data_IF_948380939893
#
_entry.id   IF_948380939893
#
_cell.length_a   1.000
_cell.length_b   1.000
_cell.length_c   1.000
_cell.angle_alpha   90.00
_cell.angle_beta   90.00
_cell.angle_gamma   90.00
#
_symmetry.space_group_name_H-M   'P 1'
#
loop_
_entity.id
_entity.type
_entity.pdbx_description
1 polymer ?
#
# COMPACT_ATOMS: atom_id res chain seq x y z
N UNK A 1 -51.63 -40.42 82.94
CA UNK A 1 -51.12 -40.30 84.47
C UNK A 1 -49.56 -40.34 83.54
N UNK A 2 -48.73 -39.38 84.19
CA UNK A 2 -47.18 -38.88 83.63
C UNK A 2 -47.36 -37.90 82.73
N UNK A 3 -47.25 -36.56 82.74
CA UNK A 3 -45.97 -35.99 83.36
C UNK A 3 -44.53 -35.71 82.70
N UNK A 4 -44.51 -34.34 82.18
CA UNK A 4 -43.43 -33.62 81.74
C UNK A 4 -42.29 -34.38 80.43
N UNK A 5 -41.62 -33.18 79.97
CA UNK A 5 -41.21 -32.03 80.15
C UNK A 5 -40.75 -31.44 78.93
N UNK A 6 -40.76 -29.93 79.14
CA UNK A 6 -40.31 -28.92 78.03
C UNK A 6 -38.87 -28.98 78.35
N UNK A 7 -37.75 -29.05 77.33
CA UNK A 7 -36.51 -28.95 76.90
C UNK A 7 -36.38 -27.70 75.86
N UNK A 8 -36.52 -26.62 76.20
CA UNK A 8 -36.09 -25.14 75.55
C UNK A 8 -34.52 -24.96 75.01
N UNK A 9 -34.46 -25.46 73.45
CA UNK A 9 -32.94 -24.78 72.95
C UNK A 9 -33.20 -23.42 72.44
N UNK A 10 -32.21 -23.01 73.40
CA UNK A 10 -32.19 -21.85 72.65
C UNK A 10 -30.88 -21.42 71.90
N UNK A 11 -30.44 -21.53 70.93
CA UNK A 11 -29.05 -21.78 69.86
C UNK A 11 -28.91 -20.40 69.75
N UNK A 12 -28.03 -19.69 69.75
CA UNK A 12 -27.22 -18.80 69.68
C UNK A 12 -27.34 -18.26 67.93
N UNK A 13 -27.68 -17.02 67.54
CA UNK A 13 -27.91 -16.53 66.44
C UNK A 13 -26.52 -15.73 66.74
N UNK A 14 -25.47 -15.99 66.95
CA UNK A 14 -24.17 -15.06 67.16
C UNK A 14 -23.32 -15.37 65.84
N UNK A 15 -23.09 -13.89 65.06
CA UNK A 15 -22.17 -13.16 64.37
C UNK A 15 -21.70 -14.12 63.29
N UNK A 16 -22.18 -14.22 61.93
CA UNK A 16 -21.58 -14.55 60.77
C UNK A 16 -21.31 -12.95 59.79
N UNK A 17 -21.53 -12.00 60.69
CA UNK A 17 -21.70 -11.22 59.90
C UNK A 17 -20.50 -10.03 59.79
N UNK A 18 -19.93 -10.13 60.53
CA UNK A 18 -18.84 -9.21 60.85
C UNK A 18 -17.36 -9.72 60.10
N UNK A 19 -17.04 -10.78 59.63
CA UNK A 19 -15.69 -11.05 58.57
C UNK A 19 -15.94 -10.79 57.51
N UNK A 20 -17.13 -10.53 56.53
CA UNK A 20 -17.31 -10.30 55.46
C UNK A 20 -17.03 -8.83 55.23
N UNK A 21 -17.30 -7.80 56.31
CA UNK A 21 -16.86 -6.52 56.05
C UNK A 21 -15.68 -6.28 56.06
N UNK A 22 -14.64 -6.85 56.72
CA UNK A 22 -13.04 -6.78 57.07
C UNK A 22 -12.53 -7.36 55.67
N UNK A 23 -12.94 -8.19 54.96
CA UNK A 23 -12.04 -8.77 53.58
C UNK A 23 -12.30 -7.38 52.29
N UNK A 24 -13.56 -7.23 52.62
CA UNK A 24 -14.25 -6.28 51.22
C UNK A 24 -13.47 -5.09 51.63
N UNK A 25 -13.25 -4.18 53.11
CA UNK A 25 -12.52 -2.88 53.02
C UNK A 25 -11.01 -3.35 53.05
N UNK A 26 -10.22 -4.55 52.93
CA UNK A 26 -8.95 -4.51 52.54
C UNK A 26 -8.41 -4.29 50.40
N UNK A 27 -9.54 -5.21 50.26
CA UNK A 27 -9.86 -4.98 48.55
C UNK A 27 -9.61 -4.05 47.92
N UNK A 28 -10.43 -3.11 48.58
CA UNK A 28 -10.53 -1.06 48.17
C UNK A 28 -8.94 -0.79 48.54
N UNK A 29 -8.27 -1.08 49.22
CA UNK A 29 -6.61 -0.70 49.78
C UNK A 29 -5.75 -1.01 48.57
N UNK A 30 -6.04 -1.62 47.93
CA UNK A 30 -4.93 -2.28 46.82
C UNK A 30 -4.98 -1.65 45.75
N UNK A 31 -6.50 -1.32 45.47
CA UNK A 31 -7.11 -1.04 43.92
C UNK A 31 -7.04 0.83 44.28
N UNK A 32 -6.30 1.15 44.97
CA UNK A 32 -6.28 2.77 45.02
C UNK A 32 -4.71 2.84 44.61
N UNK A 33 -5.09 3.46 43.33
CA UNK A 33 -3.72 3.69 42.42
C UNK A 33 -3.92 3.00 40.74
N UNK A 34 -4.10 1.63 40.86
CA UNK A 34 -4.39 1.16 39.60
C UNK A 34 -5.25 1.73 38.60
N UNK A 35 -5.02 2.16 37.33
CA UNK A 35 -5.89 2.68 36.36
C UNK A 35 -7.18 1.93 36.04
N UNK A 36 -8.51 2.45 36.04
CA UNK A 36 -9.70 1.77 35.27
C UNK A 36 -9.30 0.85 34.64
N UNK A 37 -8.78 1.04 33.31
CA UNK A 37 -8.39 0.28 32.05
C UNK A 37 -7.41 -0.87 32.87
N UNK A 38 -6.43 -1.07 33.54
CA UNK A 38 -6.04 -1.74 34.08
C UNK A 38 -6.73 -2.96 34.43
N UNK A 39 -7.63 -2.90 35.42
CA UNK A 39 -8.54 -3.73 36.06
C UNK A 39 -10.11 -4.17 35.31
N UNK A 40 -10.17 -3.63 33.81
CA UNK A 40 -10.72 -4.12 33.26
C UNK A 40 -10.31 -5.22 32.12
N UNK A 41 -8.99 -4.53 31.76
CA UNK A 41 -8.05 -5.53 31.07
C UNK A 41 -8.15 -6.72 31.81
N UNK A 42 -7.53 -7.04 33.06
CA UNK A 42 -7.60 -8.14 33.90
C UNK A 42 -8.39 -8.72 34.02
N UNK A 43 -9.64 -8.11 33.89
CA UNK A 43 -10.76 -9.51 34.22
C UNK A 43 -11.28 -9.43 32.69
N UNK A 44 -10.94 -8.71 31.60
CA UNK A 44 -11.13 -9.19 30.00
C UNK A 44 -10.17 -10.51 29.89
N UNK A 45 -9.10 -10.79 30.26
CA UNK A 45 -7.68 -11.50 30.18
C UNK A 45 -8.49 -12.97 31.03
N UNK A 46 -8.96 -12.72 32.20
CA UNK A 46 -9.92 -14.11 33.02
C UNK A 46 -10.41 -14.99 31.77
N UNK A 47 -11.86 -14.25 30.95
CA UNK A 47 -12.74 -14.41 30.54
C UNK A 47 -12.38 -15.22 29.27
N UNK A 48 -12.28 -16.42 28.74
CA UNK A 48 -11.30 -17.03 27.97
C UNK A 48 -12.62 -16.70 26.73
N UNK A 49 -13.70 -16.61 26.99
CA UNK A 49 -14.58 -15.96 25.42
C UNK A 49 -14.30 -14.73 24.93
N UNK A 50 -14.37 -14.19 26.12
CA UNK A 50 -13.78 -12.57 25.55
C UNK A 50 -12.20 -12.46 24.50
N UNK A 51 -11.31 -13.05 25.35
CA UNK A 51 -10.19 -12.89 24.78
C UNK A 51 -10.11 -13.86 23.31
N UNK A 52 -10.96 -15.09 23.25
CA UNK A 52 -11.23 -15.49 21.72
C UNK A 52 -12.14 -14.63 20.57
N UNK A 53 -12.73 -13.95 20.89
CA UNK A 53 -13.96 -12.75 20.36
C UNK A 53 -13.10 -11.56 19.84
N UNK A 54 -11.85 -11.23 21.08
CA UNK A 54 -11.28 -9.95 20.46
C UNK A 54 -10.36 -10.89 19.55
N UNK A 55 -9.41 -11.50 19.60
CA UNK A 55 -8.78 -12.23 18.55
C UNK A 55 -9.22 -12.54 17.32
N UNK A 56 -10.63 -13.06 16.90
CA UNK A 56 -11.49 -13.00 16.01
C UNK A 56 -11.83 -11.88 15.05
N UNK A 57 -12.20 -10.41 16.10
CA UNK A 57 -12.14 -9.11 15.96
C UNK A 57 -10.49 -8.67 15.02
N UNK A 58 -9.54 -9.14 15.35
CA UNK A 58 -8.59 -8.67 15.07
C UNK A 58 -7.97 -9.32 14.04
N UNK A 59 -8.41 -10.24 13.35
CA UNK A 59 -8.41 -11.47 12.76
C UNK A 59 -9.10 -10.91 11.15
N UNK A 60 -10.21 -10.44 11.82
CA UNK A 60 -10.89 -9.68 10.75
C UNK A 60 -10.66 -8.48 10.15
N UNK A 61 -10.47 -7.62 10.91
CA UNK A 61 -9.64 -6.27 10.92
C UNK A 61 -8.63 -6.58 10.03
N UNK A 62 -7.57 -7.36 10.29
CA UNK A 62 -6.78 -7.53 9.77
C UNK A 62 -6.86 -8.24 8.53
N UNK A 63 -7.54 -9.09 7.86
CA UNK A 63 -8.00 -9.69 6.99
C UNK A 63 -8.46 -8.57 5.76
N UNK A 64 -9.34 -7.42 6.28
CA UNK A 64 -10.10 -6.61 5.89
C UNK A 64 -8.91 -5.43 5.65
N UNK A 65 -8.26 -5.27 6.36
CA UNK A 65 -6.95 -4.79 5.79
C UNK A 65 -5.76 -4.86 4.48
N UNK A 66 -5.47 -6.24 4.63
CA UNK A 66 -5.08 -7.06 3.34
C UNK A 66 -6.05 -7.27 2.34
N UNK A 67 -7.55 -6.95 2.54
CA UNK A 67 -8.10 -7.22 1.26
C UNK A 67 -7.55 -6.57 0.11
N UNK A 68 -7.45 -5.44 -0.51
CA UNK A 68 -6.85 -4.71 -1.29
C UNK A 68 -5.70 -5.34 -2.18
N UNK A 69 -5.28 -6.25 -1.83
CA UNK A 69 -3.79 -6.87 -1.59
C UNK A 69 -4.40 -8.30 -2.16
N UNK A 70 -5.38 -9.19 -1.81
CA UNK A 70 -5.95 -10.37 -2.39
C UNK A 70 -7.10 -10.16 -3.46
N UNK A 71 -7.72 -9.15 -3.23
CA UNK A 71 -8.84 -8.90 -3.99
C UNK A 71 -8.39 -8.25 -5.70
N UNK A 72 -7.42 -7.96 -5.83
CA UNK A 72 -6.57 -6.90 -6.63
C UNK A 72 -6.26 -8.04 -7.91
N UNK A 73 -6.17 -9.64 -7.92
CA UNK A 73 -5.96 -10.49 -9.09
C UNK A 73 -5.17 -10.31 -10.01
N UNK A 74 -4.06 -9.72 -9.40
CA UNK A 74 -2.70 -9.55 -9.61
C UNK A 74 -1.82 -10.37 -9.16
N UNK A 75 -0.36 -10.26 -10.09
CA UNK A 75 0.24 -11.79 -9.37
C UNK A 75 1.49 -11.22 -8.62
N UNK A 76 1.52 -11.51 -7.30
CA UNK A 76 2.10 -11.04 -6.61
C UNK A 76 3.81 -10.27 -7.07
N UNK A 77 4.35 -11.59 -7.64
CA UNK A 77 5.75 -11.35 -8.41
C UNK A 77 5.68 -12.04 -9.74
N UNK A 78 6.27 -10.92 -10.87
CA UNK A 78 6.37 -12.39 -12.09
C UNK A 78 7.63 -11.24 -12.91
N UNK A 79 8.19 -12.48 -13.29
CA UNK A 79 9.84 -11.92 -14.15
C UNK A 79 8.77 -11.96 -15.62
N UNK A 80 9.37 -10.87 -16.87
CA UNK A 80 8.57 -10.81 -18.00
C UNK A 80 8.71 -9.75 -18.51
N UNK A 81 7.87 -9.55 -19.49
CA UNK A 81 7.60 -8.16 -19.67
C UNK A 81 6.42 -7.84 -20.44
N UNK A 82 5.90 -6.48 -20.48
CA UNK A 82 4.38 -6.09 -20.32
C UNK A 82 4.25 -5.39 -21.61
N UNK A 83 3.97 -6.18 -22.48
CA UNK A 83 3.44 -5.82 -24.30
C UNK A 83 2.31 -4.68 -24.16
N UNK A 84 1.38 -4.67 -23.42
CA UNK A 84 0.34 -4.03 -22.95
C UNK A 84 0.77 -2.91 -22.90
N UNK A 85 1.52 -2.46 -21.59
CA UNK A 85 2.04 -1.38 -21.56
C UNK A 85 2.96 -0.34 -22.45
N UNK A 86 4.09 -1.25 -23.07
CA UNK A 86 4.49 -0.74 -24.07
C UNK A 86 3.51 -0.04 -25.60
N UNK A 87 2.49 -0.98 -25.54
CA UNK A 87 1.44 -0.47 -26.28
C UNK A 87 0.86 0.69 -26.25
N UNK A 88 0.40 0.60 -25.11
CA UNK A 88 -0.52 1.97 -24.36
C UNK A 88 0.37 3.13 -24.15
N UNK A 89 1.26 3.27 -24.59
CA UNK A 89 2.54 4.25 -23.99
C UNK A 89 3.24 4.40 -25.77
N UNK A 90 3.17 3.79 -26.28
CA UNK A 90 3.16 3.72 -27.94
C UNK A 90 2.10 4.93 -28.46
N UNK A 91 0.95 4.70 -28.41
CA UNK A 91 -0.47 4.94 -28.55
C UNK A 91 -0.48 6.35 -28.13
N UNK A 92 -0.02 6.57 -26.49
CA UNK A 92 -0.70 7.48 -26.16
C UNK A 92 0.92 9.00 -26.54
N UNK A 93 1.89 8.71 -26.61
CA UNK A 93 3.03 9.22 -27.10
C UNK A 93 2.91 9.47 -28.62
N UNK A 94 2.33 8.93 -29.44
CA UNK A 94 1.74 9.34 -30.94
C UNK A 94 0.43 10.22 -31.05
N UNK A 95 -0.24 9.88 -29.84
CA UNK A 95 -1.66 10.83 -29.63
C UNK A 95 -1.11 12.10 -29.11
N UNK A 96 -0.37 12.38 -28.47
CA UNK A 96 0.14 13.28 -28.18
C UNK A 96 1.09 14.59 -28.67
N UNK A 97 1.84 13.27 -29.74
CA UNK A 97 2.64 14.25 -30.84
C UNK A 97 1.54 14.79 -31.93
N UNK A 98 0.66 13.85 -32.23
CA UNK A 98 -0.26 14.54 -33.11
C UNK A 98 -1.40 16.05 -32.55
N UNK A 99 -1.38 15.48 -31.61
CA UNK A 99 -2.28 17.30 -30.89
C UNK A 99 -0.77 18.13 -30.92
N UNK A 100 0.33 17.72 -30.54
CA UNK A 100 0.94 18.90 -30.83
C UNK A 100 1.03 19.50 -31.81
N UNK A 101 1.33 18.69 -32.99
CA UNK A 101 1.80 19.04 -34.65
C UNK A 101 0.29 19.97 -34.93
N UNK A 102 -0.77 19.68 -34.65
CA UNK A 102 -2.50 20.39 -34.81
C UNK A 102 -2.18 21.90 -33.89
N UNK A 103 -1.99 21.77 -32.60
CA UNK A 103 -1.74 22.58 -32.12
C UNK A 103 -0.74 23.80 -32.34
N UNK A 104 0.20 23.35 -33.22
CA UNK A 104 1.61 24.11 -33.42
C UNK A 104 1.08 24.66 -35.24
N UNK A 105 0.31 23.70 -35.87
CA UNK A 105 -1.02 24.20 -37.23
C UNK A 105 -1.40 24.81 -37.18
N UNK A 106 -2.56 24.98 -36.21
CA UNK A 106 -3.30 26.09 -36.27
C UNK A 106 -3.58 27.33 -35.53
N UNK A 107 -2.16 27.69 -35.67
CA UNK A 107 -1.45 28.73 -35.45
C UNK A 107 -2.27 29.43 -33.99
N UNK A 108 -2.29 29.17 -33.25
CA UNK A 108 -3.02 30.00 -32.28
C UNK A 108 -2.18 29.85 -31.33
N UNK A 109 -1.75 31.64 -30.95
CA UNK A 109 -0.64 31.95 -30.19
C UNK A 109 -1.19 31.70 -28.57
N UNK A 110 -0.55 31.42 -28.08
CA UNK A 110 -0.46 31.11 -26.23
C UNK A 110 -0.97 29.76 -26.42
N UNK A 111 -1.27 28.54 -26.94
CA UNK A 111 -1.27 27.60 -26.85
C UNK A 111 -0.35 26.62 -25.54
N UNK A 112 -0.96 26.74 -24.67
CA UNK A 112 -0.22 25.70 -23.26
C UNK A 112 0.85 24.54 -23.89
N UNK A 113 1.93 24.53 -24.46
CA UNK A 113 2.32 23.54 -24.87
C UNK A 113 2.98 22.29 -24.11
N UNK A 114 3.49 22.70 -22.75
CA UNK A 114 3.88 22.38 -22.05
C UNK A 114 3.23 20.43 -21.15
N UNK A 115 2.38 20.71 -21.46
CA UNK A 115 1.25 19.41 -21.18
C UNK A 115 1.82 18.12 -22.17
N UNK A 116 2.12 18.79 -23.03
CA UNK A 116 2.47 17.77 -24.18
C UNK A 116 3.56 17.09 -24.54
N UNK A 117 4.93 18.30 -23.87
CA UNK A 117 6.02 17.26 -23.70
C UNK A 117 6.20 16.86 -22.47
N UNK A 118 5.73 17.31 -21.25
CA UNK A 118 5.52 16.14 -20.15
C UNK A 118 5.01 14.75 -20.32
N UNK A 119 4.16 14.57 -21.01
CA UNK A 119 3.33 13.60 -21.71
C UNK A 119 4.37 12.82 -22.36
N UNK A 120 4.96 13.46 -23.84
CA UNK A 120 5.83 12.52 -25.00
C UNK A 120 7.23 12.07 -23.65
N UNK A 121 7.67 13.12 -22.56
CA UNK A 121 9.31 12.67 -21.83
C UNK A 121 8.76 11.37 -21.29
N UNK A 122 7.39 11.18 -20.45
CA UNK A 122 7.02 10.49 -19.67
C UNK A 122 6.67 8.99 -20.29
N UNK A 123 6.32 9.40 -21.44
CA UNK A 123 5.89 7.71 -22.75
C UNK A 123 7.13 7.00 -23.04
N UNK A 124 7.85 8.14 -23.76
CA UNK A 124 9.30 7.98 -23.68
C UNK A 124 10.08 7.52 -22.63
N UNK A 125 9.99 7.33 -21.77
CA UNK A 125 10.62 6.83 -20.51
C UNK A 125 10.33 5.65 -20.29
N UNK A 126 9.16 5.53 -20.36
CA UNK A 126 8.21 3.78 -20.22
C UNK A 126 8.66 3.36 -21.17
N UNK A 127 8.55 3.46 -22.51
CA UNK A 127 8.93 2.70 -23.49
C UNK A 127 10.36 2.22 -23.37
N UNK A 128 11.14 3.39 -22.95
CA UNK A 128 12.91 3.15 -22.96
C UNK A 128 12.85 1.73 -22.21
N UNK A 129 12.32 2.55 -20.54
CA UNK A 129 13.09 1.28 -19.87
C UNK A 129 12.22 -0.17 -20.04
N UNK A 130 11.24 -0.84 -21.32
CA UNK A 130 10.90 -2.04 -21.52
C UNK A 130 12.34 -2.63 -23.07
N UNK A 131 13.39 -1.51 -22.62
CA UNK A 131 14.04 -1.98 -24.02
C UNK A 131 15.35 -2.57 -23.45
N UNK A 132 16.17 -3.01 -24.88
CA UNK A 132 17.45 -3.32 -24.07
C UNK A 132 18.23 -1.60 -23.94
N UNK A 133 19.12 -1.96 -23.15
CA UNK A 133 19.95 -0.40 -22.82
C UNK A 133 20.16 0.86 -24.22
N UNK A 134 20.49 0.02 -25.44
CA UNK A 134 21.62 1.09 -26.68
C UNK A 134 19.80 1.33 -27.02
N UNK A 135 18.66 0.30 -27.33
CA UNK A 135 17.56 0.80 -28.27
C UNK A 135 16.20 2.02 -27.14
N UNK A 136 16.74 1.87 -25.86
CA UNK A 136 16.21 2.54 -25.17
C UNK A 136 17.06 3.99 -24.68
N UNK A 137 18.13 4.03 -24.75
CA UNK A 137 19.43 5.37 -25.20
C UNK A 137 18.86 5.94 -26.66
N UNK A 138 18.64 5.36 -27.64
CA UNK A 138 18.19 5.57 -29.44
C UNK A 138 16.64 6.63 -28.94
N UNK A 139 15.61 5.69 -28.48
CA UNK A 139 14.36 6.35 -28.15
C UNK A 139 14.46 7.40 -27.50
N UNK A 140 15.32 8.11 -26.04
CA UNK A 140 15.64 9.19 -25.73
C UNK A 140 16.26 10.13 -26.38
N UNK A 141 17.00 9.96 -27.45
CA UNK A 141 17.59 11.07 -27.49
C UNK A 141 16.76 10.94 -28.93
N UNK A 142 15.86 10.43 -29.11
CA UNK A 142 14.46 10.69 -30.13
C UNK A 142 13.43 11.70 -29.48
N UNK A 143 13.44 11.52 -28.35
CA UNK A 143 12.43 12.55 -27.44
C UNK A 143 13.02 13.62 -26.89
N UNK A 144 14.30 13.77 -27.02
CA UNK A 144 14.73 15.20 -26.49
C UNK A 144 14.85 15.99 -28.02
N UNK A 145 15.23 14.88 -29.44
CA UNK A 145 14.90 15.76 -30.64
C UNK A 145 13.22 16.04 -30.87
N UNK A 146 12.65 15.58 -30.35
CA UNK A 146 10.97 15.62 -30.51
C UNK A 146 11.02 17.08 -29.78
N UNK A 147 11.46 17.29 -28.62
CA UNK A 147 11.16 18.36 -27.43
C UNK A 147 11.75 19.40 -28.14
N UNK A 148 13.11 19.30 -28.58
CA UNK A 148 13.63 20.26 -29.15
C UNK A 148 12.86 21.08 -30.46
N UNK A 149 12.34 20.21 -31.43
CA UNK A 149 11.95 20.34 -32.72
C UNK A 149 10.16 21.32 -32.44
N UNK A 150 9.84 20.37 -31.29
CA UNK A 150 8.56 21.18 -30.90
C UNK A 150 8.80 22.27 -29.80
N UNK A 151 9.34 23.09 -29.71
CA UNK A 151 10.35 24.61 -29.15
C UNK A 151 10.79 25.29 -29.93
N UNK A 152 10.92 25.31 -31.45
CA UNK A 152 11.52 26.11 -32.57
C UNK A 152 10.39 27.23 -32.48
N UNK A 153 10.87 28.07 -33.35
CA UNK A 153 10.46 29.12 -33.48
C UNK A 153 9.76 29.15 -34.71
N UNK A 154 10.99 28.35 -35.77
CA UNK A 154 10.19 28.22 -36.94
C UNK A 154 8.85 27.16 -37.05
N UNK A 155 7.43 27.94 -37.23
CA UNK A 155 6.76 26.63 -37.06
C UNK A 155 6.59 25.47 -38.24
N UNK A 156 7.02 26.08 -39.40
CA UNK A 156 6.81 24.91 -40.72
C UNK A 156 7.61 24.15 -40.35
N UNK A 157 9.00 24.43 -40.15
CA UNK A 157 10.00 23.57 -39.83
C UNK A 157 9.98 22.22 -38.78
N UNK A 158 9.45 23.12 -37.64
CA UNK A 158 9.04 22.39 -36.65
C UNK A 158 7.72 21.15 -36.90
N UNK A 159 6.75 21.55 -37.66
CA UNK A 159 5.66 20.68 -37.64
C UNK A 159 6.75 19.68 -38.49
N UNK A 160 6.86 19.65 -39.61
CA UNK A 160 7.75 18.57 -40.74
C UNK A 160 8.64 18.06 -40.08
N UNK A 161 9.40 18.08 -39.22
CA UNK A 161 10.32 17.85 -38.09
C UNK A 161 9.91 16.48 -37.23
N UNK A 162 8.84 17.04 -36.62
CA UNK A 162 7.91 16.70 -36.04
C UNK A 162 7.13 15.31 -36.37
N UNK A 163 6.87 15.21 -37.70
CA UNK A 163 6.35 14.44 -38.77
C UNK A 163 7.43 13.35 -39.00
N UNK A 164 8.61 13.76 -39.33
CA UNK A 164 9.45 13.07 -39.84
C UNK A 164 9.82 11.94 -37.88
N UNK A 165 10.19 12.58 -37.38
CA UNK A 165 10.24 12.05 -35.66
C UNK A 165 9.27 10.96 -35.66
N UNK A 166 7.87 11.45 -35.65
CA UNK A 166 7.03 10.37 -35.66
C UNK A 166 6.92 9.08 -36.55
N UNK A 167 7.28 9.30 -37.35
CA UNK A 167 7.48 8.43 -38.51
C UNK A 167 9.00 7.56 -37.99
N UNK A 168 9.57 8.00 -37.93
CA UNK A 168 10.83 7.30 -37.21
C UNK A 168 11.11 6.22 -36.29
N UNK A 169 10.23 6.99 -35.18
CA UNK A 169 9.46 6.66 -33.94
C UNK A 169 8.68 4.92 -34.42
N UNK A 170 7.85 5.60 -35.07
CA UNK A 170 6.58 4.46 -35.31
C UNK A 170 7.78 2.78 -36.47
N UNK A 171 8.45 3.56 -37.45
CA UNK A 171 9.23 2.24 -38.13
C UNK A 171 10.43 1.56 -37.55
N UNK A 172 11.31 2.43 -36.39
CA UNK A 172 12.13 1.47 -35.59
C UNK A 172 11.76 1.24 -34.20
N UNK A 173 10.40 1.87 -33.41
CA UNK A 173 9.86 0.93 -32.24
C UNK A 173 8.65 0.58 -32.25
N UNK A 174 8.05 -0.12 -33.65
CA UNK A 174 7.17 -0.97 -33.66
C UNK A 174 6.92 -2.57 -32.76
N UNK A 175 5.58 -2.45 -32.07
CA UNK A 175 5.56 -3.28 -31.01
C UNK A 175 5.95 -5.21 -31.48
N UNK A 176 5.46 -4.98 -32.45
CA UNK A 176 5.65 -6.23 -33.23
C UNK A 176 6.89 -6.67 -33.23
N UNK A 177 8.26 -5.91 -33.70
CA UNK A 177 9.43 -5.98 -34.31
C UNK A 177 10.51 -5.71 -33.19
N UNK A 178 10.15 -5.32 -31.74
CA UNK A 178 11.13 -5.10 -30.72
C UNK A 178 11.08 -6.32 -29.40
N UNK A 179 11.92 -6.36 -29.31
CA UNK A 179 12.29 -7.42 -28.19
C UNK A 179 12.30 -6.74 -27.01
N UNK A 180 11.60 -6.67 -26.20
CA UNK A 180 11.17 -6.44 -25.18
C UNK A 180 12.26 -7.07 -23.94
N UNK A 181 12.60 -6.32 -22.67
CA UNK A 181 13.80 -6.62 -21.54
C UNK A 181 13.37 -7.35 -20.96
N UNK A 182 12.95 -8.92 -20.88
CA UNK A 182 12.55 -9.41 -19.08
C UNK A 182 13.10 -8.03 -17.65
N UNK A 183 11.97 -8.49 -16.89
CA UNK A 183 12.12 -7.38 -15.86
C UNK A 183 11.52 -8.41 -14.72
N UNK A 184 11.67 -8.17 -13.37
CA UNK A 184 11.34 -9.07 -12.07
C UNK A 184 10.18 -7.81 -11.59
N UNK A 185 8.64 -7.87 -11.40
CA UNK A 185 7.50 -6.92 -11.89
C UNK A 185 6.60 -7.20 -10.84
N UNK A 186 6.90 -6.39 -9.40
CA UNK A 186 5.70 -6.56 -8.42
C UNK A 186 4.31 -6.05 -8.74
N UNK A 187 3.47 -6.34 -9.60
CA UNK A 187 2.01 -5.30 -9.78
C UNK A 187 0.89 -5.30 -8.36
N UNK A 188 1.10 -6.58 -7.64
CA UNK A 188 0.35 -5.76 -6.52
C UNK A 188 1.01 -4.67 -5.64
N UNK A 189 2.35 -4.64 -5.58
CA UNK A 189 2.72 -3.91 -4.66
C UNK A 189 2.72 -2.35 -5.27
N UNK A 190 2.72 -2.46 -6.76
CA UNK A 190 2.67 -1.22 -7.81
C UNK A 190 1.63 -0.73 -7.62
N UNK A 191 0.33 -1.48 -7.65
CA UNK A 191 -1.29 -1.20 -7.05
C UNK A 191 -1.65 -0.11 -5.76
N UNK A 192 -1.22 -0.81 -4.93
CA UNK A 192 -1.45 -0.34 -3.45
C UNK A 192 -1.36 1.45 -3.29
N UNK A 193 -2.06 1.90 -2.92
CA UNK A 193 -2.00 3.30 -2.34
C UNK A 193 -1.53 3.75 -1.39
N UNK A 194 -0.46 4.50 -1.82
CA UNK A 194 -0.65 5.24 -0.39
C UNK A 194 -1.23 5.01 1.28
N UNK A 195 -1.73 5.40 1.27
CA UNK A 195 -3.00 5.26 2.19
C UNK A 195 -2.97 3.29 2.62
N UNK A 196 -3.37 2.27 1.60
CA UNK A 196 -2.88 1.06 2.15
C UNK A 196 -1.75 0.95 2.36
N UNK A 197 -0.90 1.05 1.92
CA UNK A 197 0.16 0.69 2.86
C UNK A 197 0.70 1.09 4.16
N UNK A 198 0.04 2.73 4.32
CA UNK A 198 0.41 3.07 5.60
C UNK A 198 -1.06 2.31 6.47
N UNK A 199 -2.11 1.66 6.54
CA UNK A 199 -2.93 1.03 7.11
C UNK A 199 -1.85 -0.48 7.33
N UNK A 200 -1.79 -1.32 6.45
CA UNK A 200 -0.72 -2.50 6.74
C UNK A 200 0.22 -2.11 7.27
N UNK A 201 0.79 -1.14 7.13
CA UNK A 201 2.28 -0.96 8.41
C UNK A 201 1.56 -0.51 9.38
N UNK A 202 0.62 -0.18 9.95
CA UNK A 202 -0.10 0.11 11.24
C UNK A 202 -0.56 -1.28 11.64
N UNK A 203 -1.20 -1.92 10.81
CA UNK A 203 -1.75 -2.79 10.89
C UNK A 203 -0.38 -4.02 11.57
N UNK A 204 0.81 -4.06 10.87
CA UNK A 204 2.04 -5.08 11.18
C UNK A 204 2.61 -4.35 12.68
N UNK A 205 2.53 -3.16 12.95
CA UNK A 205 3.18 -2.78 14.48
C UNK A 205 2.15 -3.55 15.67
N UNK A 206 0.72 -3.12 14.75
CA UNK A 206 0.30 -3.18 16.04
C UNK A 206 0.12 -4.97 16.51
N UNK A 207 0.45 -6.13 15.33
CA UNK A 207 0.35 -7.63 15.19
C UNK A 207 1.44 -7.86 16.23
N UNK A 208 2.77 -7.12 15.82
CA UNK A 208 4.05 -7.05 16.37
C UNK A 208 4.28 -6.25 18.11
N UNK A 209 3.38 -5.47 18.36
CA UNK A 209 3.11 -5.38 19.63
C UNK A 209 3.77 -5.89 20.21
N UNK A 210 3.95 -7.09 20.96
CA UNK A 210 4.08 -7.01 22.42
C UNK A 210 5.86 -7.73 22.04
N UNK A 211 5.93 -7.80 20.68
CA UNK A 211 7.56 -7.50 20.07
C UNK A 211 8.24 -6.37 20.76
N UNK A 212 7.50 -5.25 20.20
CA UNK A 212 7.88 -3.98 20.02
C UNK A 212 7.82 -3.54 21.84
N UNK A 213 6.95 -3.63 21.92
CA UNK A 213 6.97 -3.29 24.10
C UNK A 213 8.00 -3.97 24.70
N UNK A 214 7.91 -5.27 24.43
CA UNK A 214 9.38 -5.86 24.86
C UNK A 214 10.66 -4.98 24.96
N UNK A 215 10.62 -4.68 23.76
CA UNK A 215 12.01 -3.76 23.13
C UNK A 215 12.26 -2.55 24.13
N UNK A 216 11.04 -1.71 23.84
CA UNK A 216 10.88 -0.24 24.20
C UNK A 216 11.21 -0.61 25.72
N UNK A 217 10.53 -1.70 26.53
CA UNK A 217 11.00 -1.54 27.95
C UNK A 217 12.44 -1.84 28.37
N UNK A 218 13.17 -2.23 27.46
CA UNK A 218 14.56 -3.21 27.46
C UNK A 218 15.49 -1.90 27.29
N UNK A 219 14.98 -0.89 26.32
CA UNK A 219 16.37 -0.25 26.06
C UNK A 219 15.68 1.32 26.82
N UNK A 220 14.75 1.61 27.36
CA UNK A 220 14.60 2.84 27.91
C UNK A 220 14.23 2.65 29.54
N UNK A 221 14.81 2.66 30.63
CA UNK A 221 15.39 2.44 31.63
C UNK A 221 15.11 3.34 32.40
N UNK A 222 15.09 4.84 31.88
CA UNK A 222 15.65 6.09 33.06
C UNK A 222 14.46 7.17 33.57
N UNK A 223 13.35 7.03 31.95
CA UNK A 223 12.72 7.87 32.20
C UNK A 223 11.17 7.47 31.96
N UNK A 224 10.73 6.82 32.70
CA UNK A 224 9.69 5.38 31.97
C UNK A 224 8.36 6.09 31.83
N UNK A 225 7.70 6.94 32.14
CA UNK A 225 6.16 6.87 31.62
C UNK A 225 5.90 7.71 30.62
N UNK A 226 6.29 9.15 30.58
CA UNK A 226 6.14 10.35 29.50
C UNK A 226 6.47 9.82 28.37
N UNK A 227 8.12 9.52 28.24
CA UNK A 227 8.69 9.15 27.08
C UNK A 227 8.29 8.04 26.70
N UNK A 228 7.76 6.99 27.11
CA UNK A 228 6.99 5.68 26.71
C UNK A 228 5.25 5.83 25.93
N UNK A 229 4.89 6.64 26.76
CA UNK A 229 3.25 7.17 25.61
C UNK A 229 3.89 7.62 24.86
N UNK A 230 4.94 9.13 25.01
CA UNK A 230 4.88 9.59 23.23
C UNK A 230 5.74 8.59 22.47
N UNK A 231 6.27 7.59 23.18
CA UNK A 231 7.23 6.95 22.00
C UNK A 231 6.26 5.83 21.13
N UNK A 232 5.43 5.22 21.80
CA UNK A 232 3.68 4.60 21.70
C UNK A 232 2.92 5.47 20.42
N UNK A 233 3.42 6.68 20.74
CA UNK A 233 1.99 7.44 19.88
C UNK A 233 3.05 7.64 18.57
N UNK A 234 4.19 8.03 18.89
CA UNK A 234 5.27 8.44 17.64
C UNK A 234 5.40 7.23 16.92
N UNK A 235 5.43 5.57 17.19
CA UNK A 235 5.50 4.25 16.70
C UNK A 235 4.26 4.19 15.80
N UNK A 236 3.05 4.37 16.44
CA UNK A 236 1.87 3.71 15.94
C UNK A 236 1.09 4.66 14.92
N UNK A 237 1.52 6.14 15.36
CA UNK A 237 1.18 7.14 14.10
C UNK A 237 2.41 7.82 13.16
N UNK A 238 3.69 7.65 13.66
CA UNK A 238 4.46 8.34 13.00
C UNK A 238 4.96 7.03 11.75
N UNK A 239 5.28 6.11 12.46
CA UNK A 239 5.75 4.98 11.40
C UNK A 239 4.74 4.74 10.13
N UNK A 240 2.95 4.66 10.20
CA UNK A 240 2.08 4.45 9.14
C UNK A 240 2.53 5.78 8.68
N UNK A 241 2.61 6.96 8.94
CA UNK A 241 2.60 8.07 8.53
C UNK A 241 3.93 8.26 7.62
N UNK A 242 4.83 8.36 7.71
CA UNK A 242 6.36 8.38 7.25
C UNK A 242 6.24 7.08 6.06
N UNK A 243 5.68 6.31 6.29
CA UNK A 243 5.50 4.92 5.40
C UNK A 243 4.48 5.37 3.95
N UNK A 244 3.76 5.66 4.29
CA UNK A 244 2.53 6.52 3.46
C UNK A 244 2.92 7.53 2.46
N UNK A 245 3.40 8.24 3.14
CA UNK A 245 4.60 9.82 2.70
C UNK A 245 5.50 9.35 1.80
N UNK A 246 6.23 8.76 2.32
CA UNK A 246 7.62 7.97 1.65
C UNK A 246 6.93 6.80 0.07
N UNK A 247 5.66 6.25 0.54
CA UNK A 247 5.14 5.70 -0.66
C UNK A 247 4.42 6.67 -1.83
N UNK A 248 3.94 7.69 -1.68
CA UNK A 248 2.85 8.58 -2.47
C UNK A 248 4.80 9.16 -3.01
N UNK A 249 5.42 9.48 -2.56
CA UNK A 249 6.91 10.04 -3.12
C UNK A 249 7.35 9.11 -4.16
N UNK A 250 7.85 8.12 -3.72
CA UNK A 250 8.83 7.05 -4.47
C UNK A 250 7.90 6.65 -5.60
N UNK A 251 6.62 6.37 -5.47
CA UNK A 251 5.91 5.34 -5.90
C UNK A 251 4.43 6.27 -6.80
N UNK A 252 5.05 6.71 -7.94
CA UNK A 252 3.70 7.62 -8.88
C UNK A 252 2.41 6.69 -8.52
N UNK A 253 1.18 7.23 -8.49
CA UNK A 253 0.14 7.12 -8.32
C UNK A 253 -0.15 6.13 -10.12
N UNK A 254 0.20 4.70 -10.73
CA UNK A 254 -0.34 4.31 -11.54
C UNK A 254 -1.61 3.32 -11.96
N UNK A 255 -2.61 3.83 -12.75
CA UNK A 255 -3.69 2.97 -13.11
C UNK A 255 -2.93 1.84 -14.44
N UNK A 256 -2.49 0.69 -13.62
CA UNK A 256 -1.96 -0.21 -14.33
C UNK A 256 -3.25 -1.08 -14.69
N UNK A 257 -3.97 -1.04 -15.86
CA UNK A 257 -5.13 -1.84 -16.72
C UNK A 257 -4.92 -3.26 -17.35
N UNK A 258 -3.35 -3.37 -17.17
CA UNK A 258 -2.97 -4.93 -17.34
C UNK A 258 -4.09 -6.22 -16.96
N UNK A 259 -4.43 -6.76 -18.31
CA UNK A 259 -5.23 -7.96 -17.45
C UNK A 259 -4.30 -9.36 -17.62
N UNK A 260 -3.32 -9.43 -16.26
CA UNK A 260 -2.57 -10.10 -15.89
C UNK A 260 -3.02 -11.88 -16.08
N UNK A 261 -4.26 -11.97 -16.16
CA UNK A 261 -5.32 -13.35 -16.32
C UNK A 261 -4.93 -13.43 -17.74
N UNK A 262 -5.49 -12.80 -18.66
CA UNK A 262 -5.36 -12.72 -19.69
C UNK A 262 -4.03 -13.17 -20.22
N UNK A 263 -2.84 -13.00 -19.71
CA UNK A 263 -1.81 -12.96 -19.75
C UNK A 263 -1.50 -14.22 -20.11
N UNK A 264 -1.54 -14.84 -18.99
CA UNK A 264 -1.79 -16.29 -17.96
C UNK A 264 -2.31 -17.24 -18.86
N UNK A 265 -3.46 -16.89 -19.05
CA UNK A 265 -4.44 -18.26 -20.31
C UNK A 265 -3.54 -17.92 -21.84
N UNK A 266 -3.45 -17.08 -21.95
CA UNK A 266 -2.68 -16.70 -23.40
C UNK A 266 -1.20 -17.42 -23.65
N UNK A 267 -0.52 -17.23 -22.63
CA UNK A 267 0.69 -18.02 -22.19
C UNK A 267 0.60 -19.70 -22.44
N UNK A 268 0.04 -20.32 -22.30
CA UNK A 268 -0.42 -21.68 -22.76
C UNK A 268 -1.05 -21.72 -23.72
N UNK A 269 -1.54 -21.22 -24.72
CA UNK A 269 -1.87 -21.58 -26.25
C UNK A 269 -1.44 -20.59 -27.41
N UNK A 270 -0.91 -19.92 -27.12
CA UNK A 270 0.16 -19.06 -27.97
C UNK A 270 1.04 -17.24 -27.30
N UNK A 271 1.81 -17.72 -26.90
CA UNK A 271 2.83 -16.86 -26.19
C UNK A 271 3.35 -15.65 -27.09
N UNK A 272 3.31 -15.59 -28.70
CA UNK A 272 3.42 -14.72 -29.68
C UNK A 272 2.09 -13.54 -29.11
N UNK A 273 1.51 -13.77 -29.08
CA UNK A 273 0.31 -12.84 -29.18
C UNK A 273 -0.22 -12.19 -27.51
N UNK A 274 0.51 -12.42 -26.28
CA UNK A 274 0.09 -12.27 -24.95
C UNK A 274 0.29 -10.95 -24.54
N UNK A 275 -0.65 -10.24 -23.69
CA UNK A 275 -0.32 -8.96 -23.45
C UNK A 275 0.83 -8.92 -22.39
N UNK A 276 1.20 -10.20 -21.62
CA UNK A 276 2.19 -9.88 -20.60
C UNK A 276 2.69 -11.17 -20.88
N UNK A 277 3.93 -11.43 -20.87
CA UNK A 277 4.86 -12.58 -21.54
C UNK A 277 5.36 -13.10 -19.98
N UNK A 278 5.26 -14.31 -19.71
CA UNK A 278 5.46 -14.72 -17.91
C UNK A 278 6.90 -15.36 -18.45
N UNK A 279 7.82 -15.33 -18.53
CA UNK A 279 9.74 -16.11 -18.35
C UNK A 279 9.53 -16.74 -17.00
N UNK A 280 9.58 -18.38 -16.98
CA UNK A 280 9.55 -19.38 -16.26
C UNK A 280 10.86 -19.81 -16.05
#
# INVERSE_FOLDING_TARGET
METNSATTNSASTVSASTVSASTAVQRNGELRGKSQSALIWFEFRKRRMAVAAAGLILCLVTASIFAPLLANGRPIYYEGFNRFEYQEAARTLRGALTQLIDARTAEKPGANIEPFFKTIALQIRLMANALAPEKGAELRTLGEQMQAAGRSVDRTAAVEELKRLQREVRSHFDVKEMTLVSRPNWPVIASLSGTEVGFIAANLLLLLWPCWNWLLRRTMTGQRDRWHRWGTIGLFCGIPLLVSSLWWWVIPVRVDRTDYKAGLLAAEADSAKAPVVFET
#
